data_IF_721745192399
#
_entry.id   IF_721745192399
#
_cell.length_a   1.000
_cell.length_b   1.000
_cell.length_c   1.000
_cell.angle_alpha   90.00
_cell.angle_beta   90.00
_cell.angle_gamma   90.00
#
_symmetry.space_group_name_H-M   'P 1'
#
loop_
_entity.id
_entity.type
_entity.pdbx_description
1 polymer ?
#
# COMPACT_ATOMS: atom_id res chain seq x y z
N UNK A 1 7.37 -8.39 -8.84
CA UNK A 1 7.64 -6.92 -8.31
C UNK A 1 8.65 -6.12 -7.67
N UNK A 2 9.62 -5.84 -7.89
CA UNK A 2 10.63 -5.39 -7.59
C UNK A 2 11.06 -4.05 -6.98
N UNK A 3 12.15 -3.65 -5.98
CA UNK A 3 12.17 -2.32 -5.86
C UNK A 3 13.75 -2.19 -6.03
N UNK A 4 14.09 -1.25 -7.28
CA UNK A 4 15.48 -1.51 -7.52
C UNK A 4 16.01 0.08 -6.72
N UNK A 5 17.05 -0.19 -5.91
CA UNK A 5 17.86 0.58 -5.31
C UNK A 5 18.27 1.72 -5.33
N UNK A 6 19.18 1.56 -6.97
CA UNK A 6 19.96 2.98 -7.47
C UNK A 6 18.78 3.80 -8.20
N UNK A 7 17.54 3.01 -8.54
CA UNK A 7 16.75 4.04 -9.17
C UNK A 7 16.24 5.01 -7.94
N UNK A 8 16.45 6.32 -8.14
CA UNK A 8 16.24 7.21 -7.10
C UNK A 8 15.08 8.35 -7.40
N UNK A 9 13.87 8.64 -6.94
CA UNK A 9 12.81 8.99 -7.64
C UNK A 9 11.85 9.77 -6.29
N UNK A 10 12.15 11.46 -6.06
CA UNK A 10 11.27 11.80 -4.76
C UNK A 10 10.34 11.56 -5.21
N UNK A 11 9.34 11.64 -4.55
CA UNK A 11 7.91 11.87 -4.24
C UNK A 11 7.61 12.94 -2.77
N UNK A 12 6.67 13.98 -2.62
CA UNK A 12 6.35 14.78 -2.03
C UNK A 12 5.29 14.26 -1.50
N UNK A 13 5.05 13.62 -0.49
CA UNK A 13 4.03 12.99 -0.05
C UNK A 13 3.17 13.85 0.74
N UNK A 14 1.38 13.33 0.91
CA UNK A 14 0.46 14.66 1.25
C UNK A 14 -0.25 13.83 2.28
N UNK A 15 -0.77 14.40 3.20
CA UNK A 15 -1.72 13.45 4.06
C UNK A 15 -3.05 13.29 3.82
N UNK A 16 -3.85 14.09 2.95
CA UNK A 16 -4.67 13.93 2.50
C UNK A 16 -4.73 14.48 0.52
N UNK A 17 -6.10 13.77 0.08
CA UNK A 17 -5.98 14.10 -1.43
C UNK A 17 -6.56 15.27 -1.40
N UNK A 18 -5.70 16.14 -2.50
CA UNK A 18 -6.43 17.32 -2.92
C UNK A 18 -7.52 17.02 -3.76
N UNK A 19 -8.14 16.33 -4.23
CA UNK A 19 -9.05 16.00 -5.16
C UNK A 19 -10.36 15.31 -3.97
N UNK A 20 -11.33 15.28 -4.22
CA UNK A 20 -12.90 14.89 -4.33
C UNK A 20 -13.23 13.85 -5.26
N UNK A 21 -13.74 12.82 -4.78
CA UNK A 21 -14.64 12.04 -6.29
C UNK A 21 -15.49 12.71 -6.77
N UNK A 22 -15.48 13.01 -8.01
CA UNK A 22 -16.37 13.71 -8.74
C UNK A 22 -17.74 13.53 -8.31
N UNK A 23 -18.26 12.36 -7.98
CA UNK A 23 -19.89 12.12 -7.70
C UNK A 23 -19.64 12.27 -6.21
N UNK A 24 -18.92 12.23 -5.41
CA UNK A 24 -19.10 12.03 -3.93
C UNK A 24 -18.52 10.93 -3.58
N UNK A 25 -18.90 9.46 -4.43
CA UNK A 25 -18.73 8.33 -4.32
C UNK A 25 -17.26 7.77 -3.38
N UNK A 26 -17.37 6.92 -2.55
CA UNK A 26 -15.98 6.35 -1.98
C UNK A 26 -14.92 6.05 -2.97
N UNK A 27 -14.52 6.32 -3.94
CA UNK A 27 -13.69 5.61 -5.16
C UNK A 27 -12.94 4.71 -4.17
N UNK A 28 -12.31 5.27 -3.26
CA UNK A 28 -11.41 3.80 -2.64
C UNK A 28 -11.67 2.16 -1.92
N UNK A 29 -12.75 2.58 -1.64
CA UNK A 29 -13.81 1.23 -1.14
C UNK A 29 -14.41 0.74 -2.57
N UNK A 30 -14.61 1.40 -3.53
CA UNK A 30 -15.38 0.82 -4.87
C UNK A 30 -13.77 0.22 -5.19
N UNK A 31 -12.75 0.86 -5.34
CA UNK A 31 -11.50 0.32 -6.31
C UNK A 31 -11.33 -0.62 -5.66
N UNK A 32 -11.14 -0.87 -4.02
CA UNK A 32 -10.62 -2.06 -3.27
C UNK A 32 -11.48 -3.25 -3.81
N UNK A 33 -12.49 -2.96 -3.52
CA UNK A 33 -13.38 -4.10 -3.53
C UNK A 33 -13.75 -4.65 -5.38
N UNK A 34 -13.06 -3.78 -6.12
CA UNK A 34 -12.96 -4.42 -7.83
C UNK A 34 -11.51 -5.63 -7.51
N UNK A 35 -10.78 -4.77 -6.85
CA UNK A 35 -9.51 -5.53 -6.25
C UNK A 35 -9.47 -7.05 -5.95
N UNK A 36 -10.57 -6.96 -4.63
CA UNK A 36 -10.51 -7.83 -3.45
C UNK A 36 -11.65 -9.21 -4.34
N UNK A 37 -12.96 -9.02 -5.12
CA UNK A 37 -13.21 -9.61 -5.56
C UNK A 37 -13.03 -10.64 -6.91
N UNK A 38 -11.74 -10.01 -7.36
CA UNK A 38 -10.79 -9.99 -8.48
C UNK A 38 -9.93 -11.23 -8.85
N UNK A 39 -9.09 -11.20 -7.08
CA UNK A 39 -7.91 -11.61 -7.23
C UNK A 39 -7.95 -11.93 -5.60
N UNK A 40 -8.38 -11.89 -4.84
CA UNK A 40 -8.02 -12.05 -2.97
C UNK A 40 -9.03 -13.57 -3.11
N UNK A 41 -10.01 -14.27 -4.06
CA UNK A 41 -10.64 -15.40 -3.86
C UNK A 41 -11.39 -15.65 -2.62
N UNK A 42 -11.09 -16.46 -1.63
CA UNK A 42 -12.32 -16.55 -0.52
C UNK A 42 -11.15 -15.68 0.73
N UNK A 43 -10.57 -15.46 0.45
CA UNK A 43 -9.54 -14.07 1.37
C UNK A 43 -10.09 -13.08 1.60
N UNK A 44 -10.89 -12.53 0.60
CA UNK A 44 -11.68 -11.33 0.56
C UNK A 44 -12.31 -11.10 1.75
N UNK A 45 -12.94 -12.40 2.91
CA UNK A 45 -13.24 -12.24 3.55
C UNK A 45 -12.76 -11.60 5.02
N UNK A 46 -11.37 -11.58 4.88
CA UNK A 46 -10.46 -11.03 5.88
C UNK A 46 -10.91 -9.55 5.50
N UNK A 47 -11.23 -8.78 4.37
CA UNK A 47 -11.31 -7.21 4.10
C UNK A 47 -12.50 -6.96 4.89
N UNK A 48 -13.69 -7.73 4.60
CA UNK A 48 -14.80 -7.79 4.73
C UNK A 48 -14.82 -7.55 6.29
N UNK A 49 -14.60 -8.52 7.40
CA UNK A 49 -14.07 -8.48 8.58
C UNK A 49 -13.68 -7.19 9.62
N UNK A 50 -12.80 -6.93 8.75
CA UNK A 50 -11.95 -5.78 8.70
C UNK A 50 -12.72 -3.87 8.49
N UNK A 51 -13.44 -4.33 7.20
CA UNK A 51 -13.99 -3.11 6.73
C UNK A 51 -15.92 -3.81 6.67
N UNK A 52 -16.65 -4.06 7.41
CA UNK A 52 -17.83 -4.17 7.15
C UNK A 52 -18.77 -3.11 6.16
N UNK A 53 -18.81 -2.05 6.49
CA UNK A 53 -19.17 -1.14 5.46
C UNK A 53 -19.22 -0.97 4.34
N UNK A 54 -17.94 -1.62 3.67
CA UNK A 54 -17.86 -2.28 2.48
C UNK A 54 -18.10 -3.16 2.00
N UNK A 55 -19.42 -4.12 2.32
CA UNK A 55 -20.02 -4.96 1.88
C UNK A 55 -21.47 -4.63 1.16
N UNK A 56 -21.83 -3.46 1.22
CA UNK A 56 -23.07 -2.88 0.69
C UNK A 56 -22.63 -2.26 -0.49
N UNK A 57 -21.22 -1.55 -0.61
CA UNK A 57 -20.64 -0.90 -1.80
C UNK A 57 -20.90 -1.05 -2.96
N UNK A 58 -21.77 -0.67 -4.20
CA UNK A 58 -21.51 -0.96 -5.70
C UNK A 58 -20.22 -0.94 -6.08
N UNK A 59 -19.50 -1.92 -6.70
CA UNK A 59 -18.24 -1.85 -7.44
C UNK A 59 -18.67 -2.69 -8.94
N UNK A 60 -19.74 -2.16 -9.33
CA UNK A 60 -19.55 -2.08 -11.05
C UNK A 60 -19.26 -3.09 -11.11
N UNK A 61 -19.65 -3.73 -13.06
CA UNK A 61 -18.81 -5.15 -13.20
C UNK A 61 -17.69 -4.93 -13.55
N UNK A 62 -17.23 -6.14 -12.84
CA UNK A 62 -15.74 -7.10 -13.16
C UNK A 62 -16.03 -8.18 -14.07
N UNK A 63 -16.67 -8.51 -15.30
CA UNK A 63 -16.76 -9.94 -15.44
C UNK A 63 -15.31 -10.09 -16.45
N UNK A 64 -15.25 -8.85 -16.87
CA UNK A 64 -13.92 -8.47 -18.06
C UNK A 64 -12.39 -8.72 -17.49
N UNK A 65 -12.37 -8.03 -16.13
CA UNK A 65 -11.26 -8.72 -14.93
C UNK A 65 -11.16 -10.29 -14.39
N UNK A 66 -12.14 -10.68 -14.30
CA UNK A 66 -12.43 -12.11 -14.27
C UNK A 66 -12.22 -12.93 -14.94
N UNK A 67 -12.61 -12.69 -16.41
CA UNK A 67 -12.13 -13.38 -17.72
C UNK A 67 -10.56 -13.35 -18.09
N UNK A 68 -10.22 -12.08 -17.46
CA UNK A 68 -8.86 -11.80 -17.81
C UNK A 68 -8.11 -12.59 -17.13
N UNK A 69 -8.08 -12.65 -15.58
CA UNK A 69 -7.43 -14.05 -14.62
C UNK A 69 -7.67 -15.16 -15.18
N UNK A 70 -9.04 -15.66 -15.70
CA UNK A 70 -8.95 -16.97 -16.62
C UNK A 70 -7.75 -16.86 -17.43
N UNK A 71 -7.78 -15.58 -18.50
CA UNK A 71 -7.35 -15.80 -19.98
C UNK A 71 -5.68 -16.15 -19.77
N UNK A 72 -5.47 -15.92 -18.83
CA UNK A 72 -4.00 -15.48 -17.96
C UNK A 72 -3.40 -16.68 -17.77
N UNK A 73 -4.33 -17.73 -17.30
CA UNK A 73 -4.20 -19.11 -16.09
C UNK A 73 -3.42 -18.59 -15.11
N UNK A 74 -4.25 -17.46 -14.09
CA UNK A 74 -3.05 -16.49 -13.19
C UNK A 74 -3.64 -17.56 -11.78
N UNK A 75 -2.54 -17.92 -10.81
CA UNK A 75 -2.29 -18.58 -9.92
C UNK A 75 -3.60 -18.18 -8.77
N UNK A 76 -3.77 -18.52 -7.65
CA UNK A 76 -4.39 -18.71 -6.44
C UNK A 76 -4.34 -17.41 -5.56
N UNK A 77 -4.96 -17.30 -4.75
CA UNK A 77 -4.73 -16.05 -4.12
C UNK A 77 -3.99 -16.75 -2.78
N UNK A 78 -4.42 -17.91 -2.57
CA UNK A 78 -3.73 -18.96 -1.63
C UNK A 78 -1.92 -18.97 -2.40
N UNK A 79 -1.45 -19.22 -3.66
CA UNK A 79 -0.39 -19.15 -3.49
C UNK A 79 0.23 -18.25 -3.46
N UNK A 80 -0.55 -17.06 -3.62
CA UNK A 80 0.49 -15.49 -3.42
C UNK A 80 0.52 -15.53 -1.97
N UNK A 81 0.17 -15.63 -0.93
CA UNK A 81 0.11 -15.57 0.47
C UNK A 81 1.52 -16.64 0.97
N UNK A 82 1.47 -18.06 0.24
CA UNK A 82 2.63 -18.97 0.58
C UNK A 82 3.82 -18.69 -0.28
N UNK A 83 3.98 -18.09 -1.55
CA UNK A 83 4.63 -17.87 -1.71
C UNK A 83 5.71 -16.41 -2.31
N UNK A 84 4.69 -15.34 -2.33
CA UNK A 84 5.01 -14.08 -2.76
C UNK A 84 5.21 -13.32 -1.67
N UNK A 85 4.08 -13.42 -0.05
CA UNK A 85 3.92 -12.87 0.73
C UNK A 85 3.67 -13.94 2.41
N UNK A 86 4.51 -14.88 2.72
CA UNK A 86 4.21 -15.92 3.92
C UNK A 86 4.51 -15.16 5.12
N UNK A 87 4.81 -13.90 5.06
CA UNK A 87 5.08 -13.10 6.19
C UNK A 87 4.32 -12.48 7.02
N UNK A 88 2.46 -12.39 6.10
CA UNK A 88 1.55 -11.94 6.40
C UNK A 88 0.78 -12.64 7.19
N UNK A 89 0.24 -12.19 8.16
CA UNK A 89 -0.53 -13.22 9.01
C UNK A 89 -1.35 -13.09 9.15
N UNK A 90 -2.16 -14.34 8.98
CA UNK A 90 -3.73 -14.15 8.96
C UNK A 90 -4.77 -14.47 10.26
N UNK A 91 -5.71 -13.73 10.48
CA UNK A 91 -6.64 -13.96 11.66
C UNK A 91 -6.88 -15.46 11.48
N UNK A 92 -6.96 -16.40 10.53
CA UNK A 92 -6.95 -17.51 10.59
C UNK A 92 -5.70 -18.27 11.10
N UNK A 93 -4.86 -17.92 11.24
CA UNK A 93 -3.30 -18.57 11.61
C UNK A 93 -3.51 -18.48 13.45
N UNK A 94 -2.78 -20.17 13.71
CA UNK A 94 -2.41 -20.23 14.92
C UNK A 94 -1.47 -19.71 15.59
N UNK A 95 -1.28 -19.36 17.08
CA UNK A 95 -0.37 -18.93 17.70
C UNK A 95 0.92 -19.00 17.21
N UNK A 96 1.19 -20.26 17.05
CA UNK A 96 2.51 -20.38 17.19
C UNK A 96 3.21 -20.05 15.06
N UNK A 97 2.32 -20.19 14.47
CA UNK A 97 2.42 -19.69 12.84
C UNK A 97 3.11 -18.16 12.97
N UNK A 98 1.96 -17.04 13.57
CA UNK A 98 2.48 -15.68 13.82
C UNK A 98 3.42 -15.51 14.35
N UNK A 99 3.69 -16.08 15.71
CA UNK A 99 5.50 -15.92 16.23
C UNK A 99 6.43 -16.45 15.16
N UNK A 100 6.43 -17.56 14.68
CA UNK A 100 7.22 -17.63 13.76
C UNK A 100 7.26 -16.57 12.54
N UNK A 101 5.78 -16.62 11.70
CA UNK A 101 6.24 -15.83 10.99
C UNK A 101 6.64 -13.79 10.88
N UNK A 102 6.21 -13.56 12.77
CA UNK A 102 6.89 -12.24 13.23
C UNK A 102 8.64 -12.73 13.82
N UNK A 103 8.90 -13.57 14.13
CA UNK A 103 10.24 -13.77 13.99
C UNK A 103 11.05 -13.88 12.62
N UNK A 104 10.55 -14.21 11.65
CA UNK A 104 11.08 -14.14 10.37
C UNK A 104 11.29 -12.20 10.02
N UNK A 105 10.12 -11.32 10.55
CA UNK A 105 10.34 -10.28 10.24
C UNK A 105 11.17 -9.14 11.01
N UNK A 106 11.62 -9.89 11.97
CA UNK A 106 12.62 -9.46 13.04
C UNK A 106 13.95 -9.30 13.04
N UNK A 107 14.16 -10.42 12.28
CA UNK A 107 15.52 -10.81 12.21
C UNK A 107 16.09 -9.75 10.33
N UNK A 108 15.22 -9.61 9.42
CA UNK A 108 15.33 -8.14 8.31
C UNK A 108 15.42 -6.94 9.43
N UNK A 109 15.35 -6.58 10.28
CA UNK A 109 15.00 -5.43 10.83
C UNK A 109 16.49 -5.02 11.16
N UNK A 110 17.10 -5.71 12.05
CA UNK A 110 18.44 -5.82 12.38
C UNK A 110 19.47 -5.43 11.82
N UNK A 111 19.70 -5.99 10.26
CA UNK A 111 20.63 -5.72 9.54
C UNK A 111 20.24 -4.51 9.14
N UNK A 112 18.87 -3.58 8.94
CA UNK A 112 19.15 -2.29 8.66
C UNK A 112 19.90 -1.23 8.95
N UNK A 113 21.14 -1.55 9.18
CA UNK A 113 21.59 -0.30 9.75
C UNK A 113 21.05 1.40 8.71
N UNK A 114 20.56 2.14 8.70
CA UNK A 114 19.91 3.22 7.86
C UNK A 114 21.42 4.40 7.39
N UNK A 115 21.91 3.82 6.86
CA UNK A 115 23.34 4.46 5.65
C UNK A 115 22.80 5.66 5.71
N UNK A 116 22.48 6.98 6.15
CA UNK A 116 22.05 7.87 5.79
C UNK A 116 23.14 8.45 4.61
N UNK A 117 23.51 8.31 3.31
CA UNK A 117 24.53 8.93 2.29
C UNK A 117 24.79 10.52 2.37
N UNK A 118 23.41 11.08 2.66
CA UNK A 118 23.47 13.05 2.81
C UNK A 118 21.91 13.27 3.41
N UNK A 119 22.27 14.05 3.90
CA UNK A 119 20.63 15.21 4.31
C UNK A 119 21.06 15.99 3.19
N UNK A 120 19.89 16.59 2.42
CA UNK A 120 19.65 17.43 0.77
C UNK A 120 18.41 18.26 0.87
N UNK A 121 18.18 19.42 0.90
CA UNK A 121 17.30 20.16 1.11
C UNK A 121 17.26 20.92 -0.18
N UNK A 122 15.90 20.70 -0.68
CA UNK A 122 14.98 21.08 -2.02
C UNK A 122 15.13 22.79 -1.98
N UNK A 123 16.13 23.18 -2.45
CA UNK A 123 14.98 24.88 -2.83
C UNK A 123 15.22 25.34 -4.13
N UNK A 124 13.72 26.30 -4.12
CA UNK A 124 13.38 26.85 -4.86
C UNK A 124 14.25 27.66 -6.05
N UNK A 125 14.39 27.51 -7.24
CA UNK A 125 15.55 28.34 -8.41
C UNK A 125 15.24 29.54 -8.38
N UNK A 126 16.42 30.77 -7.96
CA UNK A 126 16.73 32.16 -7.75
C UNK A 126 15.80 32.47 -6.43
N UNK A 127 15.45 31.51 -5.74
CA UNK A 127 14.96 32.18 -4.11
C UNK A 127 15.57 31.34 -2.94
N UNK A 128 15.64 31.63 -1.88
CA UNK A 128 16.08 31.16 -0.26
C UNK A 128 14.36 30.35 -0.03
N UNK A 129 13.55 30.39 -1.07
CA UNK A 129 13.00 29.05 -0.18
C UNK A 129 12.62 27.92 -0.32
N UNK A 130 12.84 27.17 0.46
CA UNK A 130 12.92 25.47 0.51
C UNK A 130 11.67 24.98 0.82
N UNK A 131 11.62 23.64 0.27
CA UNK A 131 10.72 22.55 0.14
C UNK A 131 10.44 22.11 1.70
N UNK A 132 10.01 21.89 2.71
CA UNK A 132 9.77 21.22 3.81
C UNK A 132 8.55 20.52 4.25
N UNK A 133 8.84 19.32 4.87
CA UNK A 133 7.34 19.02 4.91
C UNK A 133 6.54 19.12 6.06
N UNK A 134 5.20 19.31 6.02
CA UNK A 134 4.12 19.99 6.68
C UNK A 134 4.65 19.45 8.23
N UNK A 135 5.17 18.48 8.85
CA UNK A 135 5.43 18.13 9.97
C UNK A 135 6.36 18.95 10.61
N UNK A 136 7.42 19.52 10.23
CA UNK A 136 8.65 19.93 9.88
C UNK A 136 9.00 21.33 10.31
N UNK A 137 7.35 22.29 10.27
CA UNK A 137 7.41 23.62 10.15
C UNK A 137 7.84 24.22 11.53
N UNK A 138 8.98 24.48 11.58
CA UNK A 138 9.77 25.96 12.85
C UNK A 138 9.90 26.64 11.56
N UNK A 139 8.91 28.31 11.72
CA UNK A 139 9.15 29.04 10.83
C UNK A 139 10.62 29.46 10.47
N UNK A 140 10.46 29.63 8.90
CA UNK A 140 10.76 30.71 8.51
C UNK A 140 10.41 30.49 6.97
N UNK A 141 9.80 30.70 5.70
CA UNK A 141 10.18 31.15 4.27
C UNK A 141 9.96 29.57 3.65
N UNK A 142 8.80 28.70 4.08
CA UNK A 142 8.98 27.34 3.34
C UNK A 142 7.55 27.82 2.33
N UNK A 143 8.09 27.25 0.96
CA UNK A 143 6.62 27.02 0.20
C UNK A 143 6.18 25.48 0.49
N UNK A 144 4.79 26.02 0.68
CA UNK A 144 4.08 24.82 0.55
C UNK A 144 3.04 23.98 -0.40
#
# INVERSE_FOLDING_TARGET
IEIIPCARIGHVFRKRRPYGSPDGEDTMIRNSLRVAYVWMDDFKKYYFQQRPEAENVFYGDISSRVELRRSLNCKPFSWYLENIYPELTLPSDSKKIVESKLNSLYQSKHSRNQNYIGHYQIRLSNSNLCIASEKDVKDKKVLV
#
